data_IF_201446984284
#
_entry.id   IF_201446984284
#
_cell.length_a   1.000
_cell.length_b   1.000
_cell.length_c   1.000
_cell.angle_alpha   90.00
_cell.angle_beta   90.00
_cell.angle_gamma   90.00
#
_symmetry.space_group_name_H-M   'P 1'
#
loop_
_entity.id
_entity.type
_entity.pdbx_description
1 polymer ?
#
# COMPACT_ATOMS: atom_id res chain seq x y z
N UNK A 1 3.88 17.09 28.18
CA UNK A 1 3.96 15.85 27.75
C UNK A 1 3.54 16.72 26.82
N UNK A 2 4.54 16.60 24.96
CA UNK A 2 3.88 16.93 23.84
C UNK A 2 2.92 16.14 23.65
N UNK A 3 2.04 16.42 22.87
CA UNK A 3 0.99 15.08 21.86
C UNK A 3 1.87 14.52 20.60
N UNK A 4 2.47 13.38 20.28
CA UNK A 4 2.37 12.99 18.89
C UNK A 4 1.92 13.61 17.68
N UNK A 5 0.79 13.87 18.10
CA UNK A 5 0.47 14.15 16.79
C UNK A 5 -0.05 15.62 16.96
N UNK A 6 0.53 16.38 16.49
CA UNK A 6 0.25 17.83 16.05
C UNK A 6 -1.02 18.30 15.33
N UNK A 7 -1.70 17.79 14.16
CA UNK A 7 -2.67 18.19 13.91
C UNK A 7 -3.50 17.20 13.11
N UNK A 8 -4.84 17.16 13.62
CA UNK A 8 -4.95 16.17 12.58
C UNK A 8 -6.57 17.05 11.68
N UNK A 9 -6.37 16.94 10.33
CA UNK A 9 -7.67 17.09 9.28
C UNK A 9 -8.52 16.34 9.34
N UNK A 10 -9.80 17.04 9.17
CA UNK A 10 -10.66 15.89 9.29
C UNK A 10 -12.01 16.70 8.22
N UNK A 11 -12.65 15.69 6.90
CA UNK A 11 -13.82 16.06 5.98
C UNK A 11 -14.67 16.60 6.91
N UNK A 12 -14.90 18.14 6.20
CA UNK A 12 -16.47 18.63 6.58
C UNK A 12 -17.98 18.01 6.81
N UNK A 13 -17.72 16.68 6.06
CA UNK A 13 -19.07 16.07 5.66
C UNK A 13 -18.66 14.70 6.71
N UNK A 14 -17.65 14.85 7.70
CA UNK A 14 -17.28 13.65 8.30
C UNK A 14 -18.15 13.67 10.07
N UNK A 15 -18.23 12.78 10.98
CA UNK A 15 -18.87 12.56 11.79
C UNK A 15 -18.41 13.05 12.75
N UNK A 16 -19.59 13.93 13.56
CA UNK A 16 -19.62 15.11 14.25
C UNK A 16 -18.70 14.54 15.72
N UNK A 17 -19.17 13.18 16.36
CA UNK A 17 -18.33 12.64 17.69
C UNK A 17 -17.26 12.59 17.23
N UNK A 18 -16.52 11.89 15.96
CA UNK A 18 -15.31 11.81 15.40
C UNK A 18 -14.75 13.27 15.63
N UNK A 19 -14.83 14.01 15.38
CA UNK A 19 -14.49 15.38 15.38
C UNK A 19 -14.55 15.79 16.72
N UNK A 20 -14.94 15.71 17.80
CA UNK A 20 -15.25 15.52 19.25
C UNK A 20 -13.53 14.96 19.59
N UNK A 21 -13.62 13.83 19.41
CA UNK A 21 -12.67 12.73 20.18
C UNK A 21 -11.37 13.22 19.36
N UNK A 22 -11.57 13.97 17.85
CA UNK A 22 -9.95 14.13 17.63
C UNK A 22 -9.59 15.54 18.07
N UNK A 23 -10.27 16.08 18.76
CA UNK A 23 -9.61 17.60 19.30
C UNK A 23 -9.16 17.42 20.87
N UNK A 24 -9.43 16.18 21.31
CA UNK A 24 -8.94 15.44 22.38
C UNK A 24 -7.22 14.81 21.85
N UNK A 25 -7.34 14.73 20.79
CA UNK A 25 -6.01 13.63 20.53
C UNK A 25 -5.01 15.09 19.47
N UNK A 26 -5.14 15.76 19.48
CA UNK A 26 -4.39 16.79 18.68
C UNK A 26 -4.27 18.06 19.13
N UNK A 27 -2.71 18.73 18.91
CA UNK A 27 -3.22 19.96 19.56
C UNK A 27 -3.60 21.01 18.81
N UNK A 28 -3.61 20.36 17.47
CA UNK A 28 -4.76 21.53 16.61
C UNK A 28 -5.69 20.64 15.72
N UNK A 29 -7.04 20.98 15.34
CA UNK A 29 -8.45 20.18 14.77
C UNK A 29 -8.05 21.09 13.51
N UNK A 30 -8.45 20.74 12.39
CA UNK A 30 -9.12 21.38 10.90
C UNK A 30 -10.15 21.09 10.39
N UNK A 31 -11.29 21.42 10.90
CA UNK A 31 -12.49 21.06 9.81
C UNK A 31 -12.40 21.43 8.44
N UNK A 32 -11.70 21.11 7.39
CA UNK A 32 -11.49 21.89 6.12
C UNK A 32 -10.89 20.55 5.02
N UNK A 33 -11.13 19.55 5.01
CA UNK A 33 -10.84 18.60 4.16
C UNK A 33 -12.61 18.23 2.79
N UNK A 34 -12.24 18.45 1.86
CA UNK A 34 -13.08 17.71 0.52
C UNK A 34 -12.21 16.42 -0.10
N UNK A 35 -10.90 16.18 0.39
CA UNK A 35 -10.46 15.07 -0.34
C UNK A 35 -10.11 13.47 0.25
N UNK A 36 -9.83 14.04 1.38
CA UNK A 36 -9.44 12.63 2.02
C UNK A 36 -9.97 13.21 3.44
N UNK A 37 -10.98 11.80 4.20
CA UNK A 37 -11.96 11.96 5.07
C UNK A 37 -10.87 12.24 6.36
N UNK A 38 -9.64 12.16 6.35
CA UNK A 38 -9.09 12.38 7.92
C UNK A 38 -7.13 12.19 7.77
N UNK A 39 -6.50 13.07 8.14
CA UNK A 39 -5.68 12.92 7.69
C UNK A 39 -4.83 13.80 9.20
N UNK A 40 -3.64 13.08 9.76
CA UNK A 40 -3.03 12.97 11.13
C UNK A 40 -1.82 13.46 10.66
N UNK A 41 -0.73 14.52 11.38
CA UNK A 41 0.15 14.63 11.49
C UNK A 41 0.74 15.14 12.63
N UNK A 42 2.30 14.88 12.61
CA UNK A 42 3.31 14.81 13.14
C UNK A 42 5.02 14.46 13.31
N UNK A 43 5.70 14.66 13.55
CA UNK A 43 6.84 14.59 13.69
C UNK A 43 7.68 13.67 11.86
N UNK A 44 7.25 14.96 11.24
CA UNK A 44 7.55 15.01 9.87
C UNK A 44 7.02 13.93 9.20
N UNK A 45 5.84 13.64 9.45
CA UNK A 45 4.66 12.40 8.76
C UNK A 45 3.89 12.79 8.98
N UNK A 46 3.08 11.53 8.28
CA UNK A 46 1.42 12.09 8.19
C UNK A 46 0.70 10.55 7.71
N UNK A 47 -0.49 10.27 8.33
CA UNK A 47 -1.42 9.06 8.08
C UNK A 47 -2.59 9.73 7.37
N UNK A 48 -2.58 9.08 6.16
CA UNK A 48 -4.11 9.57 5.62
C UNK A 48 -5.03 8.65 5.66
N UNK A 49 -6.37 8.94 6.31
CA UNK A 49 -7.80 7.78 6.24
C UNK A 49 -9.03 8.15 5.41
N UNK A 50 -8.92 6.98 4.15
CA UNK A 50 -10.52 6.62 3.61
C UNK A 50 -10.99 6.02 5.08
N UNK A 51 -12.17 6.37 5.06
CA UNK A 51 -13.27 5.81 6.63
C UNK A 51 -14.33 5.27 5.53
N UNK A 52 -14.32 3.63 5.64
CA UNK A 52 -16.03 3.42 5.09
C UNK A 52 -16.48 2.63 5.69
N UNK A 53 -17.64 2.59 6.08
CA UNK A 53 -18.60 1.36 6.76
C UNK A 53 -18.24 0.61 5.81
N UNK A 54 -18.57 -0.62 6.86
CA UNK A 54 -18.85 -2.02 6.16
C UNK A 54 -19.75 -1.85 4.67
N UNK A 55 -20.88 -1.43 4.87
CA UNK A 55 -21.98 -1.59 3.50
C UNK A 55 -21.59 -0.54 2.85
N UNK A 56 -20.87 0.38 3.27
CA UNK A 56 -20.74 2.26 2.50
C UNK A 56 -19.05 1.31 1.14
N UNK A 57 -18.50 0.60 1.99
CA UNK A 57 -17.52 -0.22 1.24
C UNK A 57 -17.92 -1.14 0.31
N UNK A 58 -19.05 -1.81 0.20
CA UNK A 58 -19.68 -2.45 -0.48
C UNK A 58 -20.17 -1.67 -1.43
N UNK A 59 -21.47 -1.27 -1.37
CA UNK A 59 -21.90 0.13 -2.24
C UNK A 59 -21.07 0.70 -3.18
N UNK A 60 -19.80 1.50 -2.54
CA UNK A 60 -18.99 1.83 -3.50
C UNK A 60 -18.07 1.35 -4.62
N UNK A 61 -18.11 -0.23 -4.10
CA UNK A 61 -17.54 -1.36 -4.72
C UNK A 61 -18.57 -1.92 -5.79
N UNK A 62 -19.49 -1.55 -5.66
CA UNK A 62 -20.86 -2.25 -6.41
C UNK A 62 -21.04 -0.99 -7.53
N UNK A 63 -21.09 0.12 -7.34
CA UNK A 63 -21.44 1.17 -7.96
C UNK A 63 -20.54 2.03 -8.86
N UNK A 64 -20.64 1.67 -10.44
CA UNK A 64 -19.43 2.45 -10.68
C UNK A 64 -19.55 4.21 -11.28
N UNK A 65 -18.23 4.46 -11.30
CA UNK A 65 -17.97 5.79 -12.01
C UNK A 65 -18.91 5.68 -13.17
N UNK A 66 -19.85 7.00 -13.55
CA UNK A 66 -20.43 6.84 -14.77
C UNK A 66 -19.08 7.81 -15.81
N UNK A 67 -18.18 8.19 -15.76
CA UNK A 67 -17.34 8.68 -16.63
C UNK A 67 -16.14 7.63 -16.46
N UNK A 68 -15.73 7.06 -15.62
CA UNK A 68 -14.51 5.48 -15.75
C UNK A 68 -15.11 4.34 -16.04
N UNK A 69 -16.65 3.70 -15.62
CA UNK A 69 -16.90 2.59 -15.48
C UNK A 69 -16.64 1.96 -14.76
N UNK A 70 -15.16 2.46 -13.64
CA UNK A 70 -14.80 1.81 -12.58
C UNK A 70 -15.66 1.83 -11.00
N UNK A 71 -15.36 1.08 -10.37
CA UNK A 71 -16.05 1.12 -9.01
C UNK A 71 -15.76 2.58 -8.26
N UNK A 72 -16.40 3.13 -7.86
CA UNK A 72 -16.45 4.21 -7.12
C UNK A 72 -15.14 4.69 -5.93
N UNK A 73 -15.06 3.56 -4.78
CA UNK A 73 -13.60 3.57 -4.60
C UNK A 73 -12.68 2.92 -5.24
N UNK A 74 -12.33 2.60 -5.95
CA UNK A 74 -11.47 2.49 -6.92
C UNK A 74 -11.14 3.78 -6.97
N UNK A 75 -11.79 4.77 -7.40
CA UNK A 75 -11.06 6.26 -7.22
C UNK A 75 -10.71 7.15 -6.42
N UNK A 76 -11.48 6.93 -5.23
CA UNK A 76 -11.03 7.20 -4.26
C UNK A 76 -9.81 6.68 -3.51
N UNK A 77 -9.42 5.66 -3.54
CA UNK A 77 -8.10 4.72 -3.34
C UNK A 77 -7.15 4.99 -4.13
N UNK A 78 -7.14 5.56 -5.52
CA UNK A 78 -6.25 6.18 -6.30
C UNK A 78 -5.52 7.57 -6.01
N UNK A 79 -6.76 8.24 -5.34
CA UNK A 79 -6.47 9.52 -5.02
C UNK A 79 -5.51 9.19 -3.62
N UNK A 80 -5.94 8.52 -2.57
CA UNK A 80 -5.09 7.81 -1.29
C UNK A 80 -3.75 7.29 -2.13
N UNK A 81 -3.72 6.20 -2.77
CA UNK A 81 -2.49 6.53 -2.67
C UNK A 81 -1.57 7.13 -3.83
N UNK A 82 -2.27 8.09 -4.83
CA UNK A 82 -1.20 9.34 -5.23
C UNK A 82 -0.27 9.98 -4.26
N UNK A 83 -1.24 10.31 -3.33
CA UNK A 83 -0.86 11.46 -1.97
C UNK A 83 0.25 10.49 -1.56
N UNK A 84 1.40 10.01 -1.71
CA UNK A 84 2.05 9.10 -0.80
C UNK A 84 3.45 9.77 0.05
N UNK A 85 3.55 11.18 -0.32
CA UNK A 85 4.52 12.55 -0.27
C UNK A 85 3.60 13.93 -0.22
N UNK A 86 4.05 14.56 0.88
CA UNK A 86 3.73 16.18 0.75
C UNK A 86 4.99 17.06 1.01
N UNK A 87 5.09 17.91 0.29
CA UNK A 87 6.35 18.71 0.11
C UNK A 87 5.74 19.86 1.36
N UNK A 88 6.97 19.78 2.56
CA UNK A 88 6.42 20.83 3.77
C UNK A 88 8.07 21.50 3.37
N UNK A 89 7.47 22.84 3.71
CA UNK A 89 8.62 24.11 4.17
C UNK A 89 9.24 23.35 5.45
N UNK A 90 10.63 23.49 5.17
CA UNK A 90 11.34 22.79 6.67
C UNK A 90 12.22 24.27 7.05
N UNK A 91 12.21 25.33 7.95
CA UNK A 91 12.66 26.51 8.36
C UNK A 91 14.19 26.40 8.60
N UNK A 92 14.65 25.05 8.81
CA UNK A 92 16.15 24.85 9.32
C UNK A 92 17.16 24.71 8.14
N UNK A 93 16.45 23.85 6.96
CA UNK A 93 16.89 23.68 5.86
C UNK A 93 16.96 24.99 4.74
N UNK A 94 16.12 25.82 5.11
CA UNK A 94 15.45 26.68 4.19
C UNK A 94 15.23 26.09 3.06
N UNK A 95 14.32 24.94 2.99
CA UNK A 95 13.82 24.41 1.26
C UNK A 95 12.82 23.32 2.08
N UNK A 96 12.30 22.79 0.93
CA UNK A 96 11.43 21.91 0.86
C UNK A 96 11.49 20.60 0.90
N UNK A 97 11.20 20.01 2.22
CA UNK A 97 11.31 18.48 2.59
C UNK A 97 10.22 17.25 1.65
N UNK A 98 10.44 15.97 1.75
CA UNK A 98 9.34 15.29 1.39
C UNK A 98 8.70 14.59 2.99
N UNK A 99 7.55 14.53 2.90
CA UNK A 99 6.76 14.15 3.96
C UNK A 99 6.31 12.89 4.15
N UNK A 100 6.58 11.94 4.66
CA UNK A 100 6.21 10.53 4.06
C UNK A 100 4.31 10.43 4.87
N UNK A 101 4.14 9.52 4.13
CA UNK A 101 2.15 9.55 4.53
C UNK A 101 2.00 8.27 4.43
N UNK A 102 1.03 7.51 5.25
CA UNK A 102 1.08 6.02 5.30
C UNK A 102 -0.66 6.50 5.24
N UNK A 103 -0.95 5.62 3.28
CA UNK A 103 -2.43 5.87 3.26
C UNK A 103 -3.03 4.62 4.03
N UNK A 104 -4.42 5.07 4.48
CA UNK A 104 -5.23 3.79 5.01
C UNK A 104 -6.45 4.07 4.78
N UNK A 105 -6.80 2.66 4.47
CA UNK A 105 -8.41 2.24 4.12
C UNK A 105 -8.60 2.00 5.81
N UNK A 106 -9.94 2.45 6.17
CA UNK A 106 -10.31 2.46 7.52
C UNK A 106 -11.98 1.55 7.09
N UNK A 107 -11.87 0.26 7.44
CA UNK A 107 -13.26 -0.77 7.43
C UNK A 107 -13.82 -0.18 8.58
N UNK A 108 -14.84 0.47 8.96
CA UNK A 108 -15.97 0.16 10.46
C UNK A 108 -16.89 -0.70 10.08
N UNK A 109 -17.07 -1.44 11.20
CA UNK A 109 -18.30 -2.61 11.17
C UNK A 109 -17.29 -3.90 10.11
N UNK A 110 -18.55 -5.17 10.24
CA UNK A 110 -17.99 -6.23 9.95
C UNK A 110 -18.37 -6.94 8.58
N UNK A 111 -17.26 -7.01 8.09
CA UNK A 111 -17.77 -8.00 7.08
C UNK A 111 -17.19 -9.77 6.99
N UNK A 112 -18.02 -10.45 6.68
CA UNK A 112 -18.05 -11.81 6.98
C UNK A 112 -18.88 -12.43 5.46
N UNK A 113 -18.22 -13.90 5.93
CA UNK A 113 -18.72 -14.87 4.55
C UNK A 113 -19.77 -15.75 5.37
N UNK A 114 -21.05 -15.80 4.62
CA UNK A 114 -21.71 -16.33 4.88
C UNK A 114 -22.51 -17.43 3.68
N UNK A 115 -22.68 -18.71 3.60
CA UNK A 115 -22.49 -19.36 2.11
C UNK A 115 -22.28 -18.70 0.61
N UNK A 116 -21.28 -18.37 0.75
CA UNK A 116 -20.27 -17.57 -0.15
C UNK A 116 -20.84 -16.14 -0.46
N UNK A 117 -21.60 -15.90 0.10
CA UNK A 117 -21.75 -14.00 -0.11
C UNK A 117 -21.33 -13.25 1.07
N UNK A 118 -20.90 -11.75 0.47
CA UNK A 118 -20.81 -11.17 1.79
C UNK A 118 -21.98 -10.24 3.09
N UNK A 119 -21.66 -10.50 3.88
CA UNK A 119 -22.41 -10.24 4.91
C UNK A 119 -22.33 -8.81 5.42
N UNK A 120 -22.66 -7.52 5.25
CA UNK A 120 -22.14 -6.40 5.91
C UNK A 120 -22.78 -6.03 7.27
N UNK A 121 -22.41 -5.93 8.11
CA UNK A 121 -23.44 -5.74 9.45
C UNK A 121 -24.29 -6.19 9.98
N UNK A 122 -24.45 -7.81 9.67
CA UNK A 122 -25.88 -8.51 9.84
C UNK A 122 -26.58 -8.66 8.15
N UNK A 123 -26.57 -7.76 7.26
CA UNK A 123 -27.24 -7.77 6.31
C UNK A 123 -26.47 -8.41 5.10
N UNK A 124 -27.21 -9.06 4.25
CA UNK A 124 -26.42 -10.07 3.02
C UNK A 124 -26.43 -8.83 1.88
N UNK A 125 -25.77 -8.91 1.38
CA UNK A 125 -25.20 -7.86 -0.15
C UNK A 125 -25.23 -8.89 -1.32
N UNK A 126 -25.29 -8.57 -2.43
CA UNK A 126 -25.74 -9.39 -3.67
C UNK A 126 -24.55 -9.34 -4.14
N UNK A 127 -23.04 -9.88 -3.49
CA UNK A 127 -22.07 -10.06 -3.86
C UNK A 127 -20.82 -11.46 -3.37
N UNK A 128 -20.19 -11.84 -4.20
CA UNK A 128 -19.81 -12.91 -3.72
C UNK A 128 -18.50 -12.74 -2.59
N UNK A 129 -18.16 -13.47 -1.36
CA UNK A 129 -17.10 -12.87 -0.44
C UNK A 129 -15.69 -13.08 -0.96
N UNK A 130 -15.62 -13.44 -1.72
CA UNK A 130 -14.32 -13.78 -2.14
C UNK A 130 -13.84 -12.13 -3.15
N UNK A 131 -14.85 -11.84 -4.14
CA UNK A 131 -14.94 -10.60 -4.91
C UNK A 131 -14.46 -9.48 -3.94
N UNK A 132 -15.33 -9.23 -2.42
CA UNK A 132 -14.66 -8.25 -1.41
C UNK A 132 -13.08 -8.45 -0.84
N UNK A 133 -12.83 -9.92 -0.66
CA UNK A 133 -11.51 -10.13 0.05
C UNK A 133 -10.90 -10.31 -1.22
N UNK A 134 -10.99 -10.37 -2.02
CA UNK A 134 -9.60 -10.16 -3.27
C UNK A 134 -9.45 -8.80 -3.24
N UNK A 135 -10.53 -8.13 -3.26
CA UNK A 135 -10.71 -6.32 -3.84
C UNK A 135 -9.70 -5.58 -2.57
N UNK A 136 -10.04 -6.18 -1.17
CA UNK A 136 -8.94 -5.71 0.26
C UNK A 136 -7.60 -6.28 -0.22
N UNK A 137 -7.32 -7.29 -0.80
CA UNK A 137 -6.05 -7.74 -1.01
C UNK A 137 -5.38 -6.83 -1.71
N UNK A 138 -5.74 -6.28 -3.45
CA UNK A 138 -5.44 -5.74 -4.20
C UNK A 138 -5.10 -4.28 -3.61
N UNK A 139 -6.04 -3.78 -2.35
CA UNK A 139 -5.64 -2.53 -2.14
C UNK A 139 -4.08 -2.47 -1.41
N UNK A 140 -4.04 -3.55 -0.29
CA UNK A 140 -2.66 -4.09 0.42
C UNK A 140 -1.95 -3.79 -0.70
N UNK A 141 -2.23 -4.62 -1.99
CA UNK A 141 -0.87 -4.56 -3.01
C UNK A 141 -0.26 -2.73 -3.46
N UNK A 142 -1.53 -1.86 -3.39
CA UNK A 142 -1.09 -0.77 -3.76
C UNK A 142 -0.56 -0.26 -2.66
N UNK A 143 -0.40 -0.74 -1.45
CA UNK A 143 0.69 -0.26 -0.61
C UNK A 143 -0.44 0.57 0.09
N UNK A 144 -1.72 0.41 0.28
CA UNK A 144 -2.74 0.74 1.05
C UNK A 144 -2.93 0.07 2.06
N UNK A 145 -2.70 0.68 3.78
CA UNK A 145 -3.31 -0.35 4.93
C UNK A 145 -4.50 -0.49 4.78
N UNK A 146 -4.83 -1.36 4.90
CA UNK A 146 -6.38 -2.04 5.10
C UNK A 146 -6.48 -2.24 7.10
N UNK A 147 -7.37 -1.17 7.58
CA UNK A 147 -7.37 -1.52 9.11
C UNK A 147 -8.69 -1.74 8.97
N UNK A 148 -9.09 -2.40 10.46
CA UNK A 148 -10.61 -2.46 10.72
C UNK A 148 -10.93 -1.90 12.06
N UNK A 149 -11.94 -1.12 12.44
CA UNK A 149 -12.48 -0.99 13.35
C UNK A 149 -14.11 -1.48 13.43
N UNK A 150 -14.19 -2.18 15.00
CA UNK A 150 -15.86 -2.69 15.37
C UNK A 150 -16.78 -1.62 15.24
N UNK A 151 -16.72 -0.66 15.29
CA UNK A 151 -17.67 0.41 15.40
C UNK A 151 -17.11 2.03 15.29
N UNK A 152 -18.12 2.67 15.34
CA UNK A 152 -18.01 4.43 14.75
C UNK A 152 -17.23 4.62 16.31
N UNK A 153 -17.95 4.14 17.72
CA UNK A 153 -16.88 4.06 19.12
C UNK A 153 -15.69 4.11 19.20
N UNK A 154 -14.79 2.84 18.55
CA UNK A 154 -13.71 2.27 18.15
C UNK A 154 -12.82 2.84 16.87
N UNK A 155 -13.62 3.50 15.73
CA UNK A 155 -12.74 4.20 15.06
C UNK A 155 -11.99 5.56 15.37
N UNK A 156 -12.15 6.03 16.23
CA UNK A 156 -11.09 7.50 16.56
C UNK A 156 -10.10 6.39 17.51
N UNK A 157 -9.98 5.29 18.34
CA UNK A 157 -8.90 5.23 18.98
C UNK A 157 -8.23 4.48 18.23
N UNK A 158 -9.02 3.88 16.77
CA UNK A 158 -8.19 2.93 16.28
C UNK A 158 -7.56 3.76 14.88
N UNK A 159 -7.65 4.98 14.61
CA UNK A 159 -7.05 5.72 13.71
C UNK A 159 -5.66 6.54 14.60
N UNK A 160 -5.84 6.57 15.68
CA UNK A 160 -4.95 7.48 16.16
C UNK A 160 -3.71 6.45 16.75
N UNK A 161 -4.21 5.26 17.26
CA UNK A 161 -3.09 3.95 17.40
C UNK A 161 -2.46 4.07 16.60
N UNK A 162 -2.99 4.17 14.91
CA UNK A 162 -2.56 3.53 13.56
C UNK A 162 -1.28 5.17 13.40
N UNK A 163 -2.25 5.89 13.53
CA UNK A 163 -1.51 7.49 13.46
C UNK A 163 0.09 7.49 14.35
N UNK A 164 -0.26 7.38 15.64
CA UNK A 164 0.90 6.99 16.70
C UNK A 164 1.70 6.53 16.53
N UNK A 165 1.81 4.58 16.14
CA UNK A 165 2.79 4.30 15.88
C UNK A 165 3.42 4.22 14.59
N UNK A 166 2.77 5.16 13.20
CA UNK A 166 3.37 5.66 12.73
C UNK A 166 4.46 6.48 12.52
N UNK A 167 3.68 7.80 13.47
CA UNK A 167 4.29 9.10 13.53
C UNK A 167 5.45 9.18 14.68
N UNK A 168 5.49 7.57 15.64
CA UNK A 168 6.49 8.00 16.58
C UNK A 168 7.87 6.60 16.19
N UNK A 169 7.57 5.86 14.79
CA UNK A 169 8.53 5.00 14.34
C UNK A 169 10.10 5.72 13.99
N UNK A 170 10.22 6.69 13.92
CA UNK A 170 11.18 6.57 12.83
C UNK A 170 11.39 6.03 11.52
N UNK A 171 12.86 6.03 11.48
CA UNK A 171 13.29 5.39 10.02
C UNK A 171 13.29 4.06 10.72
N UNK A 172 12.60 3.26 11.87
CA UNK A 172 12.71 2.26 12.35
C UNK A 172 11.81 1.82 13.03
N UNK A 173 10.36 2.28 11.88
CA UNK A 173 8.63 1.56 12.08
C UNK A 173 9.19 0.31 12.09
N UNK A 174 8.39 -0.52 12.73
CA UNK A 174 8.25 -1.66 12.84
C UNK A 174 7.49 -1.63 11.52
N UNK A 175 8.36 -2.54 10.64
CA UNK A 175 7.33 -2.95 9.32
C UNK A 175 6.33 -3.13 9.15
N UNK A 176 5.64 -1.92 9.31
CA UNK A 176 4.11 -2.93 8.52
C UNK A 176 4.66 -2.91 7.41
N UNK A 177 5.29 -3.76 6.73
CA UNK A 177 5.85 -4.49 5.38
C UNK A 177 4.58 -4.28 4.40
N UNK A 178 4.71 -2.42 4.23
CA UNK A 178 4.07 -2.16 3.03
C UNK A 178 5.21 -3.14 1.95
N UNK A 179 5.21 -4.16 0.95
CA UNK A 179 6.27 -5.00 0.59
C UNK A 179 6.36 -3.47 -0.15
N UNK A 180 8.02 -3.25 0.07
CA UNK A 180 8.66 -1.91 -1.09
C UNK A 180 8.28 -2.17 -2.05
N UNK A 181 7.47 -1.97 -2.75
CA UNK A 181 7.65 -2.14 -4.14
C UNK A 181 8.38 -2.44 -4.91
N UNK A 182 8.94 -3.87 -5.10
CA UNK A 182 10.17 -4.17 -5.02
C UNK A 182 10.72 -3.64 -6.23
N UNK A 183 11.65 -2.86 -6.05
CA UNK A 183 12.66 -1.59 -7.09
C UNK A 183 12.50 -2.51 -8.32
N UNK A 184 12.34 -1.47 -9.57
CA UNK A 184 11.87 -2.28 -10.91
C UNK A 184 13.12 -3.38 -10.95
N UNK A 185 14.13 -3.79 -11.10
CA UNK A 185 15.41 -4.78 -11.31
C UNK A 185 14.64 -5.89 -10.25
N UNK A 186 14.29 -5.78 -9.04
CA UNK A 186 13.65 -6.94 -8.29
C UNK A 186 12.60 -7.64 -8.98
N UNK A 187 11.63 -6.90 -9.32
CA UNK A 187 10.50 -7.14 -10.22
C UNK A 187 10.65 -7.78 -11.58
N UNK A 188 11.96 -6.93 -12.65
CA UNK A 188 12.22 -7.59 -13.55
C UNK A 188 13.13 -9.38 -12.64
N UNK A 189 13.63 -9.31 -12.22
CA UNK A 189 13.92 -10.62 -11.80
C UNK A 189 13.33 -11.59 -11.55
N UNK A 190 11.80 -10.79 -10.66
CA UNK A 190 11.04 -11.53 -10.45
C UNK A 190 9.94 -12.48 -11.30
N UNK A 191 9.69 -11.79 -12.44
CA UNK A 191 9.05 -12.04 -13.76
C UNK A 191 9.98 -14.05 -14.05
N UNK A 192 11.41 -14.23 -14.41
CA UNK A 192 11.87 -14.89 -14.22
C UNK A 192 11.26 -16.29 -13.80
N UNK A 193 11.15 -17.71 -14.27
CA UNK A 193 10.91 -18.66 -13.77
C UNK A 193 11.75 -19.01 -12.32
N UNK A 194 10.72 -19.62 -11.47
CA UNK A 194 11.45 -20.04 -10.05
C UNK A 194 11.80 -18.81 -9.47
N UNK A 195 12.15 -17.82 -9.93
CA UNK A 195 12.93 -16.28 -8.78
C UNK A 195 11.71 -15.70 -7.99
N UNK A 196 12.26 -15.99 -7.20
CA UNK A 196 11.11 -15.44 -5.67
C UNK A 196 12.47 -14.33 -4.82
N UNK A 197 11.56 -13.51 -4.53
CA UNK A 197 11.75 -11.92 -4.05
C UNK A 197 13.23 -12.35 -3.28
N UNK A 198 13.53 -13.25 -2.33
CA UNK A 198 15.21 -13.81 -1.75
C UNK A 198 15.82 -13.85 -2.73
N UNK A 199 15.64 -14.83 -3.59
CA UNK A 199 16.69 -15.12 -5.26
C UNK A 199 16.78 -13.58 -6.01
N UNK A 200 15.74 -13.16 -5.80
CA UNK A 200 16.19 -11.83 -7.02
C UNK A 200 17.25 -10.67 -6.10
N UNK A 201 16.76 -10.45 -4.65
CA UNK A 201 17.49 -9.64 -3.87
C UNK A 201 18.94 -10.40 -3.78
N UNK A 202 18.99 -10.94 -3.61
CA UNK A 202 20.63 -11.99 -3.83
C UNK A 202 21.30 -11.57 -4.55
N UNK A 203 20.79 -11.75 -5.99
CA UNK A 203 21.34 -11.64 -7.14
C UNK A 203 21.74 -10.09 -7.49
N UNK A 204 21.33 -9.17 -6.65
CA UNK A 204 21.08 -7.20 -6.83
C UNK A 204 21.99 -7.31 -5.31
N UNK A 205 22.82 -7.95 -4.52
CA UNK A 205 22.93 -7.41 -3.68
C UNK A 205 24.89 -7.58 -3.98
N UNK A 206 25.69 -6.18 -3.48
CA UNK A 206 26.89 -5.93 -3.63
C UNK A 206 27.64 -7.16 -3.09
N UNK A 207 28.66 -7.73 -3.50
CA UNK A 207 29.39 -9.10 -3.42
C UNK A 207 31.10 -8.26 -3.32
N UNK A 208 31.98 -8.48 -2.66
CA UNK A 208 33.23 -8.10 -2.22
C UNK A 208 33.93 -8.84 -3.53
N UNK A 209 34.79 -7.89 -4.50
CA UNK A 209 35.87 -8.68 -4.93
C UNK A 209 37.25 -8.18 -4.85
N UNK A 210 38.30 -8.80 -4.49
CA UNK A 210 39.44 -8.14 -4.05
C UNK A 210 39.10 -7.36 -3.13
N UNK A 211 39.92 -6.10 -2.91
CA UNK A 211 39.40 -5.01 -1.79
C UNK A 211 38.08 -3.94 -2.43
N UNK A 212 37.20 -4.25 -3.44
CA UNK A 212 36.64 -3.25 -3.95
C UNK A 212 34.97 -4.40 -3.77
N UNK A 213 34.16 -3.58 -3.81
CA UNK A 213 32.93 -3.73 -3.37
C UNK A 213 32.29 -3.75 -4.92
N UNK A 214 31.63 -4.74 -5.58
CA UNK A 214 30.89 -4.82 -6.58
C UNK A 214 29.74 -4.99 -6.71
N UNK A 215 29.17 -4.01 -7.44
CA UNK A 215 27.28 -3.62 -7.70
C UNK A 215 26.59 -4.18 -8.71
N UNK A 216 26.05 -5.44 -8.78
CA UNK A 216 25.82 -6.19 -9.84
C UNK A 216 24.50 -5.61 -10.44
N UNK A 217 24.22 -4.80 -11.57
CA UNK A 217 23.31 -4.58 -12.13
C UNK A 217 22.26 -5.52 -12.62
N UNK A 218 21.28 -5.35 -12.85
CA UNK A 218 20.21 -6.19 -13.58
C UNK A 218 20.76 -6.81 -14.94
N UNK A 219 21.15 -5.48 -15.64
CA UNK A 219 21.48 -5.83 -16.95
C UNK A 219 23.01 -7.16 -16.69
N UNK A 220 23.58 -6.92 -16.06
CA UNK A 220 25.04 -8.14 -15.21
C UNK A 220 24.45 -9.07 -15.41
N UNK A 221 23.24 -9.45 -14.37
CA UNK A 221 22.93 -10.53 -14.24
C UNK A 221 22.04 -11.22 -15.32
N UNK A 222 21.11 -10.33 -16.38
CA UNK A 222 20.64 -10.83 -17.37
C UNK A 222 21.49 -11.34 -18.38
N UNK A 223 22.57 -10.98 -18.42
CA UNK A 223 23.92 -10.74 -19.70
C UNK A 223 24.52 -12.55 -18.99
N UNK A 224 24.71 -12.81 -17.90
CA UNK A 224 25.05 -13.79 -17.46
C UNK A 224 24.36 -15.25 -17.66
N UNK A 225 22.84 -14.55 -17.39
CA UNK A 225 21.87 -15.72 -17.87
C UNK A 225 21.96 -16.11 -19.24
N UNK A 226 21.94 -15.37 -20.10
CA UNK A 226 21.90 -15.38 -21.51
C UNK A 226 22.74 -16.04 -21.97
N UNK A 227 23.78 -15.88 -21.08
CA UNK A 227 25.74 -16.28 -21.91
C UNK A 227 25.70 -17.57 -21.29
N UNK A 228 24.83 -18.09 -20.41
CA UNK A 228 24.98 -19.26 -19.73
C UNK A 228 26.27 -19.25 -19.02
N UNK A 229 26.60 -18.53 -18.38
CA UNK A 229 27.44 -17.96 -17.31
C UNK A 229 26.34 -18.53 -15.80
N UNK A 230 27.36 -18.72 -14.92
CA UNK A 230 27.39 -19.35 -13.98
C UNK A 230 26.39 -18.34 -12.68
N UNK A 231 24.99 -18.24 -12.34
CA UNK A 231 24.57 -17.38 -11.83
C UNK A 231 24.15 -17.16 -9.86
N UNK A 232 24.33 -16.81 -9.10
CA UNK A 232 23.13 -16.98 -7.55
C UNK A 232 22.42 -17.94 -7.42
N UNK A 233 21.48 -17.95 -8.49
CA UNK A 233 20.29 -18.92 -8.83
C UNK A 233 20.57 -20.23 -8.62
N UNK A 234 21.89 -20.56 -8.91
CA UNK A 234 22.32 -22.04 -9.43
C UNK A 234 21.93 -22.89 -10.52
N UNK A 235 22.95 -23.77 -10.88
CA UNK A 235 22.47 -24.51 -12.23
C UNK A 235 21.90 -25.08 -12.59
N UNK A 236 20.65 -25.26 -11.90
CA UNK A 236 19.28 -26.06 -12.06
C UNK A 236 18.19 -24.91 -12.68
N UNK A 237 18.51 -23.81 -12.01
CA UNK A 237 17.16 -22.74 -12.27
C UNK A 237 17.90 -22.04 -13.51
N UNK A 238 18.79 -21.55 -13.53
CA UNK A 238 19.91 -20.89 -14.70
C UNK A 238 19.60 -21.58 -15.79
N UNK A 239 19.35 -23.01 -16.00
CA UNK A 239 19.03 -23.63 -17.25
C UNK A 239 17.55 -23.38 -17.46
N UNK A 240 16.87 -23.78 -16.93
CA UNK A 240 15.18 -23.07 -17.36
C UNK A 240 15.00 -21.53 -17.23
N UNK A 241 15.81 -20.66 -16.83
CA UNK A 241 15.47 -19.71 -17.30
C UNK A 241 16.08 -19.32 -18.36
N UNK A 242 17.50 -20.15 -18.84
CA UNK A 242 17.81 -19.58 -20.24
C UNK A 242 16.91 -20.42 -21.70
N UNK A 243 16.25 -21.43 -21.05
CA UNK A 243 15.51 -22.18 -21.57
C UNK A 243 13.95 -21.40 -22.03
N UNK A 244 13.78 -20.77 -20.70
CA UNK A 244 12.76 -19.55 -21.16
C UNK A 244 13.27 -18.40 -21.67
N UNK A 245 14.47 -17.70 -22.03
CA UNK A 245 14.65 -16.36 -22.22
C UNK A 245 15.14 -16.96 -24.02
N UNK A 246 15.62 -18.12 -24.25
CA UNK A 246 15.61 -18.52 -25.75
C UNK A 246 14.68 -18.96 -26.52
N UNK A 247 13.41 -19.62 -25.73
CA UNK A 247 12.68 -20.38 -26.24
C UNK A 247 11.83 -19.46 -27.18
N UNK A 248 11.13 -19.92 -27.89
CA UNK A 248 10.74 -18.82 -29.35
C UNK A 248 9.27 -18.47 -28.47
N UNK A 249 9.37 -17.12 -29.19
CA UNK A 249 8.13 -16.51 -28.58
C UNK A 249 6.93 -17.15 -28.86
N UNK A 250 5.79 -17.98 -28.60
CA UNK A 250 4.78 -18.42 -29.35
C UNK A 250 3.89 -17.19 -29.41
N UNK A 251 3.84 -17.02 -30.84
CA UNK A 251 3.14 -16.20 -31.40
C UNK A 251 1.45 -16.58 -30.95
N UNK A 252 0.50 -15.95 -29.74
CA UNK A 252 -0.53 -16.22 -29.53
C UNK A 252 -1.22 -16.60 -30.84
N UNK A 253 -2.10 -17.28 -31.39
CA UNK A 253 -2.28 -17.57 -32.33
C UNK A 253 -4.01 -16.79 -31.83
N UNK A 254 -3.65 -15.80 -32.61
CA UNK A 254 -5.01 -14.86 -32.73
C UNK A 254 -6.47 -16.10 -33.47
N UNK A 255 -7.09 -15.88 -32.43
CA UNK A 255 -8.22 -16.62 -32.09
C UNK A 255 -9.24 -16.40 -33.26
N UNK A 256 -9.34 -16.95 -34.63
CA UNK A 256 -10.74 -16.99 -35.42
C UNK A 256 -11.98 -16.65 -34.40
#
# INVERSE_FOLDING_TARGET
MSKIIDTIYAARSGPQRLKEEAAEEADLLVDDTDEIDWQFFGNGRGALFERKTAQDLINSFLEANEATGEPRVVAQLRRLEKTRYVLHWNPEKHGYDYMPLLPVLLVEGHIYNRRGYAYADGAKRNIPFNAVDNFLLLVQRWGILVARSASLNHTMARMVSIAESWLNTGDKAPIIMLPKAPVPQLRTLMTLPRIGYKSAKKALTPFRVDDHMEHPTLRDVLHDLVHGNPTVFGPAADKRIQEYLNGPISSQKEGE
#
